data_IF_960586732027
#
_entry.id   IF_960586732027
#
_cell.length_a   1.000
_cell.length_b   1.000
_cell.length_c   1.000
_cell.angle_alpha   90.00
_cell.angle_beta   90.00
_cell.angle_gamma   90.00
#
_symmetry.space_group_name_H-M   'P 1'
#
loop_
_entity.id
_entity.type
_entity.pdbx_description
1 polymer ?
#
# COMPACT_ATOMS: atom_id res chain seq x y z
N UNK A 1 -47.36 17.13 15.19
CA UNK A 1 -46.34 16.06 14.52
C UNK A 1 -45.40 16.62 13.68
N UNK A 2 -45.52 17.74 13.09
CA UNK A 2 -44.26 18.74 12.49
C UNK A 2 -43.24 18.66 12.93
N UNK A 3 -43.20 18.45 14.08
CA UNK A 3 -41.80 18.34 15.42
C UNK A 3 -41.23 17.40 14.62
N UNK A 4 -41.91 16.12 15.15
CA UNK A 4 -41.08 14.94 14.91
C UNK A 4 -40.55 14.33 13.46
N UNK A 5 -41.34 14.50 12.00
CA UNK A 5 -40.56 14.58 11.21
C UNK A 5 -39.41 15.97 11.20
N UNK A 6 -39.68 17.00 11.74
CA UNK A 6 -38.22 18.57 11.69
C UNK A 6 -37.16 17.20 12.27
N UNK A 7 -37.51 16.71 13.35
CA UNK A 7 -36.22 16.15 14.46
C UNK A 7 -35.38 15.12 13.28
N UNK A 8 -36.43 14.04 12.83
CA UNK A 8 -36.25 12.86 11.88
C UNK A 8 -35.03 13.37 10.86
N UNK A 9 -34.96 14.61 10.17
CA UNK A 9 -34.56 15.48 9.35
C UNK A 9 -33.17 15.49 9.52
N UNK A 10 -33.10 16.42 10.89
CA UNK A 10 -32.12 16.82 11.60
C UNK A 10 -30.97 15.50 11.89
N UNK A 11 -31.98 14.53 12.37
CA UNK A 11 -30.84 13.11 12.61
C UNK A 11 -30.39 12.58 11.57
N UNK A 12 -30.81 12.45 10.44
CA UNK A 12 -30.40 11.89 9.28
C UNK A 12 -29.30 13.18 8.82
N UNK A 13 -29.65 14.39 8.45
CA UNK A 13 -28.48 15.51 8.11
C UNK A 13 -27.27 14.81 9.34
N UNK A 14 -27.39 15.17 10.84
CA UNK A 14 -26.23 15.00 11.44
C UNK A 14 -25.46 13.32 11.16
N UNK A 15 -26.51 12.21 11.11
CA UNK A 15 -25.79 10.83 10.39
C UNK A 15 -24.77 10.51 8.96
N UNK A 16 -25.11 11.95 8.36
CA UNK A 16 -24.69 12.00 7.16
C UNK A 16 -23.24 12.80 7.22
N UNK A 17 -23.43 13.74 7.85
CA UNK A 17 -22.35 14.47 7.99
C UNK A 17 -21.12 13.59 9.11
N UNK A 18 -21.61 13.03 9.97
CA UNK A 18 -20.47 12.00 11.16
C UNK A 18 -20.44 11.13 10.06
N UNK A 19 -21.16 10.19 8.92
CA UNK A 19 -21.03 9.73 7.80
C UNK A 19 -19.47 9.92 6.78
N UNK A 20 -19.73 11.53 6.26
CA UNK A 20 -18.45 11.95 5.63
C UNK A 20 -17.09 12.24 6.39
N UNK A 21 -17.55 12.98 7.73
CA UNK A 21 -16.46 13.12 8.53
C UNK A 21 -15.98 11.46 8.90
N UNK A 22 -16.26 10.82 9.22
CA UNK A 22 -15.44 9.20 8.98
C UNK A 22 -14.83 8.68 8.62
N UNK A 23 -15.17 9.52 6.76
CA UNK A 23 -15.17 8.73 5.35
C UNK A 23 -13.68 9.35 5.04
N UNK A 24 -13.45 10.64 5.55
CA UNK A 24 -12.58 11.90 5.49
C UNK A 24 -11.32 11.42 6.45
N UNK A 25 -11.86 10.56 7.41
CA UNK A 25 -10.58 10.52 8.31
C UNK A 25 -10.23 9.39 7.82
N UNK A 26 -10.59 8.40 7.75
CA UNK A 26 -10.26 7.19 7.03
C UNK A 26 -9.94 7.41 5.74
N UNK A 27 -9.95 7.91 4.88
CA UNK A 27 -9.41 8.50 3.31
C UNK A 27 -7.77 9.06 3.68
N UNK A 28 -7.74 10.01 5.01
CA UNK A 28 -6.24 10.58 5.51
C UNK A 28 -5.97 9.84 6.11
N UNK A 29 -5.74 8.57 6.80
CA UNK A 29 -5.04 8.01 7.66
C UNK A 29 -4.61 6.52 6.73
N UNK A 30 -5.33 6.25 5.32
CA UNK A 30 -4.91 5.44 4.57
C UNK A 30 -4.25 6.08 3.76
N UNK A 31 -4.41 7.54 3.63
CA UNK A 31 -3.01 8.02 2.58
C UNK A 31 -1.60 8.14 3.43
N UNK A 32 -1.90 8.20 4.52
CA UNK A 32 -0.98 8.37 5.22
C UNK A 32 0.39 7.05 5.22
N UNK A 33 -0.71 6.09 5.66
CA UNK A 33 -0.33 4.60 6.04
C UNK A 33 0.66 4.31 4.36
N UNK A 34 -0.16 4.53 3.05
CA UNK A 34 0.11 4.17 1.94
C UNK A 34 1.37 4.49 1.45
N UNK A 35 1.48 6.47 1.90
CA UNK A 35 3.09 6.92 1.83
C UNK A 35 4.05 6.34 2.79
N UNK A 36 4.01 5.77 4.10
CA UNK A 36 5.31 5.33 4.85
C UNK A 36 5.48 3.64 4.28
N UNK A 37 4.26 3.02 3.34
CA UNK A 37 4.86 1.79 2.48
C UNK A 37 5.73 1.98 1.28
N UNK A 38 5.12 3.19 0.73
CA UNK A 38 6.12 3.72 -0.51
C UNK A 38 7.80 3.67 -0.41
N UNK A 39 7.31 4.86 0.78
CA UNK A 39 8.55 5.58 1.66
C UNK A 39 9.96 4.18 1.93
N UNK A 40 9.03 3.05 2.55
CA UNK A 40 9.91 2.24 3.29
C UNK A 40 10.18 0.79 2.20
N UNK A 41 9.26 0.84 1.44
CA UNK A 41 9.76 0.16 0.94
C UNK A 41 10.80 0.17 -0.71
N UNK A 42 10.35 1.92 -0.84
CA UNK A 42 12.08 2.25 -1.71
C UNK A 42 12.93 2.10 -1.40
N UNK A 43 13.34 2.85 0.50
CA UNK A 43 14.88 2.69 1.07
C UNK A 43 15.33 1.43 1.05
N UNK A 44 14.44 0.53 1.18
CA UNK A 44 14.35 -1.17 1.16
C UNK A 44 14.91 -1.54 0.04
N UNK A 45 14.64 -0.96 -0.98
CA UNK A 45 14.69 -1.29 -2.32
C UNK A 45 16.73 -0.40 -3.05
N UNK A 46 16.51 0.74 -2.47
CA UNK A 46 17.79 1.61 -2.54
C UNK A 46 19.13 1.31 -1.84
N UNK A 47 19.02 0.38 -0.45
CA UNK A 47 19.68 -0.13 0.28
C UNK A 47 20.82 -1.53 -0.34
N UNK A 48 19.48 -1.82 -1.40
CA UNK A 48 20.07 -3.12 -2.01
C UNK A 48 20.77 -2.90 -3.55
N UNK A 49 20.70 -1.80 -3.73
CA UNK A 49 21.67 -0.95 -4.79
C UNK A 49 23.31 -1.20 -4.38
N UNK A 50 23.25 -0.94 -3.12
CA UNK A 50 24.78 -0.76 -2.14
C UNK A 50 25.04 -2.52 -1.85
N UNK A 51 24.44 -3.54 -2.12
CA UNK A 51 24.40 -4.86 -1.49
C UNK A 51 24.04 -6.00 -2.22
N UNK A 52 24.39 -6.23 -3.51
CA UNK A 52 24.47 -7.03 -4.50
C UNK A 52 24.27 -8.57 -3.94
N UNK A 53 25.07 -8.71 -2.98
CA UNK A 53 25.00 -9.77 -1.92
C UNK A 53 23.92 -10.33 -1.62
N UNK A 54 22.99 -9.78 -1.09
CA UNK A 54 21.68 -9.25 -0.16
C UNK A 54 20.30 -9.65 -1.40
N UNK A 55 20.65 -9.37 -2.31
CA UNK A 55 19.89 -9.57 -3.36
C UNK A 55 18.59 -10.64 -3.45
N UNK A 56 19.26 -12.09 -2.71
CA UNK A 56 19.09 -13.59 -2.52
C UNK A 56 17.37 -13.37 -1.41
N UNK A 57 18.14 -12.99 -0.21
CA UNK A 57 17.55 -12.49 0.96
C UNK A 57 15.90 -11.60 0.59
N UNK A 58 16.48 -10.65 -0.11
CA UNK A 58 14.72 -9.56 -0.27
C UNK A 58 14.18 -11.14 -1.62
N UNK A 59 14.96 -11.27 -2.21
CA UNK A 59 13.45 -12.25 -3.15
C UNK A 59 13.50 -13.64 -2.68
N UNK A 60 13.82 -14.05 -1.53
CA UNK A 60 13.18 -14.98 -0.71
C UNK A 60 12.20 -14.17 0.38
N UNK A 61 12.35 -13.08 0.86
CA UNK A 61 11.17 -12.47 1.82
C UNK A 61 10.35 -12.04 0.58
N UNK A 62 10.50 -11.53 -0.51
CA UNK A 62 9.50 -11.24 -1.47
C UNK A 62 8.28 -12.37 -1.70
N UNK A 63 9.01 -13.28 -2.20
CA UNK A 63 8.36 -14.69 -2.29
C UNK A 63 7.44 -15.33 -1.18
N UNK A 64 7.72 -15.27 0.12
CA UNK A 64 7.22 -15.18 1.31
C UNK A 64 5.76 -14.19 1.32
N UNK A 65 6.04 -12.89 1.08
CA UNK A 65 5.28 -12.42 1.28
C UNK A 65 4.28 -11.83 0.09
N UNK A 66 4.26 -11.71 -1.13
CA UNK A 66 3.39 -11.74 -2.19
C UNK A 66 2.82 -13.24 -2.83
N UNK A 67 1.47 -12.58 -2.46
CA UNK A 67 0.64 -13.81 -2.61
C UNK A 67 -0.40 -13.90 -4.00
N UNK A 68 -0.29 -13.22 -5.21
CA UNK A 68 -0.95 -12.72 -6.04
C UNK A 68 0.06 -13.02 -7.46
N UNK A 69 -0.49 -13.82 -8.12
CA UNK A 69 0.42 -14.58 -9.39
C UNK A 69 0.77 -13.00 -9.95
N UNK A 70 0.09 -12.10 -10.69
CA UNK A 70 0.83 -10.94 -11.02
C UNK A 70 2.06 -10.20 -10.51
N UNK A 71 1.67 -10.32 -9.01
CA UNK A 71 2.87 -9.88 -7.99
C UNK A 71 4.32 -10.31 -8.07
N UNK A 72 4.12 -11.76 -8.22
CA UNK A 72 5.23 -12.25 -7.63
C UNK A 72 6.06 -12.51 -9.50
N UNK A 73 5.26 -12.68 -10.13
CA UNK A 73 5.65 -12.32 -11.58
C UNK A 73 6.65 -11.34 -11.88
N UNK A 74 5.76 -10.08 -11.35
CA UNK A 74 6.14 -8.15 -11.65
C UNK A 74 7.63 -8.62 -10.70
N UNK A 75 7.57 -8.63 -9.49
CA UNK A 75 9.54 -8.79 -8.84
C UNK A 75 9.98 -10.23 -8.91
N UNK A 76 9.65 -11.44 -8.81
CA UNK A 76 10.42 -12.76 -8.92
C UNK A 76 10.41 -13.08 -10.37
N UNK A 77 10.09 -12.76 -11.33
CA UNK A 77 10.29 -13.19 -12.53
C UNK A 77 9.67 -14.94 -13.03
N UNK A 78 9.93 -15.33 -13.95
CA UNK A 78 9.55 -17.04 -14.27
C UNK A 78 10.26 -17.86 -13.92
N UNK A 79 11.60 -17.50 -12.64
CA UNK A 79 12.62 -18.29 -12.49
C UNK A 79 12.42 -18.00 -11.19
N UNK A 80 11.99 -16.92 -10.34
CA UNK A 80 12.14 -16.65 -8.90
C UNK A 80 13.50 -16.00 -8.29
N UNK A 81 14.22 -15.72 -10.01
CA UNK A 81 15.40 -15.12 -9.59
C UNK A 81 15.74 -13.64 -9.72
N UNK A 82 14.26 -12.99 -9.47
CA UNK A 82 14.12 -11.85 -9.97
C UNK A 82 13.90 -10.89 -11.43
N UNK A 83 12.65 -10.29 -11.38
CA UNK A 83 12.30 -9.92 -12.92
C UNK A 83 13.26 -8.71 -13.36
N UNK A 84 13.02 -8.45 -14.61
CA UNK A 84 14.25 -7.85 -15.60
C UNK A 84 14.25 -6.31 -14.72
N UNK A 85 12.83 -6.09 -14.40
CA UNK A 85 12.41 -4.94 -14.05
C UNK A 85 13.31 -4.58 -12.36
N UNK A 86 13.07 -5.24 -11.62
CA UNK A 86 13.79 -5.34 -10.64
C UNK A 86 15.83 -5.99 -10.26
N UNK A 87 16.11 -6.38 -11.34
CA UNK A 87 17.77 -6.37 -11.73
C UNK A 87 17.92 -5.14 -11.95
N UNK A 88 17.10 -4.34 -12.91
CA UNK A 88 17.43 -3.06 -13.24
C UNK A 88 17.45 -2.42 -11.88
N UNK A 89 16.26 -2.43 -11.49
CA UNK A 89 16.55 -1.30 -9.74
C UNK A 89 17.65 -1.76 -8.63
N UNK A 90 17.87 -2.88 -8.96
CA UNK A 90 18.87 -3.29 -8.14
C UNK A 90 20.12 -2.99 -8.17
N UNK A 91 20.75 -2.98 -9.78
CA UNK A 91 21.97 -2.95 -9.96
C UNK A 91 22.91 -1.65 -10.03
N UNK A 92 21.54 -0.40 -9.74
CA UNK A 92 22.21 0.88 -9.83
C UNK A 92 22.17 1.25 -11.45
N UNK A 93 21.73 2.75 -11.40
CA UNK A 93 21.93 3.58 -12.24
C UNK A 93 23.19 4.10 -12.50
#
# INVERSE_FOLDING_TARGET
MADLEYLKRKRDQLTARIQQAEARQKATTKKAEDRIKVLVGAAVLHQHTKSPAKHGELLELMNSFLTRPAERQAVLGPDGQGSEEFKRLVSGS
#
